data_IF_436438673240
#
_entry.id   IF_436438673240
#
_cell.length_a   1.000
_cell.length_b   1.000
_cell.length_c   1.000
_cell.angle_alpha   90.00
_cell.angle_beta   90.00
_cell.angle_gamma   90.00
#
_symmetry.space_group_name_H-M   'P 1'
#
loop_
_entity.id
_entity.type
_entity.pdbx_description
1 polymer ?
#
# COMPACT_ATOMS: atom_id res chain seq x y z
N UNK A 1 -16.94 61.95 -1.53
CA UNK A 1 -16.99 60.43 -1.18
C UNK A 1 -18.28 59.26 -1.37
N UNK A 2 -19.16 59.56 -1.11
CA UNK A 2 -20.44 58.02 -1.81
C UNK A 2 -20.10 57.82 -2.38
N UNK A 3 -20.12 58.45 -3.71
CA UNK A 3 -19.95 57.75 -5.80
C UNK A 3 -18.54 56.36 -5.48
N UNK A 4 -17.92 57.44 -4.51
CA UNK A 4 -16.06 56.58 -5.35
C UNK A 4 -16.35 55.27 -4.12
N UNK A 5 -17.23 55.45 -3.16
CA UNK A 5 -17.47 54.10 -2.10
C UNK A 5 -17.91 52.68 -3.18
N UNK A 6 -19.23 53.32 -4.10
CA UNK A 6 -19.98 52.58 -4.51
C UNK A 6 -19.33 51.46 -5.90
N UNK A 7 -18.20 52.62 -6.62
CA UNK A 7 -17.34 52.42 -7.35
C UNK A 7 -16.26 50.84 -6.98
N UNK A 8 -15.96 51.54 -5.65
CA UNK A 8 -14.91 50.16 -5.30
C UNK A 8 -15.79 49.24 -4.37
N UNK A 9 -16.89 49.06 -4.31
CA UNK A 9 -17.64 48.31 -3.65
C UNK A 9 -18.12 46.82 -5.18
N UNK A 10 -18.61 48.02 -5.92
CA UNK A 10 -18.79 47.02 -7.48
C UNK A 10 -17.63 45.88 -8.09
N UNK A 11 -16.15 46.62 -7.65
CA UNK A 11 -15.02 46.14 -8.14
C UNK A 11 -14.92 45.17 -7.77
N UNK A 12 -14.79 45.18 -6.34
CA UNK A 12 -14.05 43.89 -5.41
C UNK A 12 -15.53 42.87 -5.92
N UNK A 13 -17.29 43.25 -5.63
CA UNK A 13 -18.11 42.05 -5.96
C UNK A 13 -17.39 41.32 -7.01
N UNK A 14 -17.43 41.96 -8.03
CA UNK A 14 -16.88 41.49 -9.16
C UNK A 14 -15.80 40.51 -9.09
N UNK A 15 -14.69 41.31 -8.57
CA UNK A 15 -13.14 40.23 -8.33
C UNK A 15 -13.94 38.89 -7.76
N UNK A 16 -14.46 39.45 -6.69
CA UNK A 16 -15.00 38.41 -5.29
C UNK A 16 -15.66 37.10 -6.37
N UNK A 17 -16.95 37.25 -7.52
CA UNK A 17 -17.25 36.56 -8.46
C UNK A 17 -16.90 35.83 -9.69
N UNK A 18 -15.73 36.62 -10.23
CA UNK A 18 -14.69 36.47 -10.74
C UNK A 18 -13.37 34.85 -10.32
N UNK A 19 -13.13 35.25 -9.00
CA UNK A 19 -12.51 34.16 -7.82
C UNK A 19 -13.33 32.72 -7.98
N UNK A 20 -14.34 32.92 -7.32
CA UNK A 20 -15.24 32.31 -7.06
C UNK A 20 -15.66 31.23 -8.24
N UNK A 21 -16.04 32.07 -9.27
CA UNK A 21 -16.32 31.43 -10.54
C UNK A 21 -14.87 30.36 -10.68
N UNK A 22 -13.51 30.49 -10.82
CA UNK A 22 -12.41 29.92 -11.37
C UNK A 22 -11.94 29.29 -10.09
N UNK A 23 -12.75 29.00 -8.81
CA UNK A 23 -12.61 28.40 -7.33
C UNK A 23 -13.48 26.98 -8.01
N UNK A 24 -14.45 27.35 -8.31
CA UNK A 24 -15.92 26.33 -9.02
C UNK A 24 -15.72 25.70 -9.93
N UNK A 25 -15.14 25.69 -10.83
CA UNK A 25 -14.32 25.41 -11.74
C UNK A 25 -13.08 24.64 -11.95
N UNK A 26 -12.71 24.99 -10.98
CA UNK A 26 -11.12 24.09 -10.47
C UNK A 26 -11.85 22.62 -9.81
N UNK A 27 -12.69 22.85 -8.86
CA UNK A 27 -13.74 22.01 -8.10
C UNK A 27 -14.07 21.12 -8.70
N UNK A 28 -14.86 21.66 -9.46
CA UNK A 28 -15.89 20.86 -10.71
C UNK A 28 -14.93 20.26 -11.78
N UNK A 29 -13.44 20.57 -12.21
CA UNK A 29 -13.01 20.13 -13.27
C UNK A 29 -12.50 18.56 -13.12
N UNK A 30 -13.33 17.77 -14.20
CA UNK A 30 -12.95 16.19 -13.82
C UNK A 30 -11.78 16.32 -13.70
N UNK A 31 -11.67 15.61 -12.24
CA UNK A 31 -10.11 14.73 -12.61
C UNK A 31 -10.00 13.94 -13.44
N UNK A 32 -8.48 14.16 -14.09
CA UNK A 32 -8.60 13.28 -15.19
C UNK A 32 -8.18 11.84 -14.90
N UNK A 33 -8.85 11.32 -14.95
CA UNK A 33 -8.85 9.62 -14.38
C UNK A 33 -7.91 8.97 -15.61
N UNK A 34 -7.01 8.80 -15.43
CA UNK A 34 -5.97 8.23 -16.52
C UNK A 34 -6.92 6.78 -16.79
N UNK A 35 -6.90 6.54 -18.07
CA UNK A 35 -7.61 5.53 -19.01
C UNK A 35 -7.26 4.25 -18.11
N UNK A 36 -7.56 3.02 -17.34
CA UNK A 36 -6.75 1.93 -17.08
C UNK A 36 -7.10 1.01 -18.55
N UNK A 37 -6.14 1.22 -19.19
CA UNK A 37 -5.75 0.50 -20.65
C UNK A 37 -5.67 -1.13 -19.83
N UNK A 38 -7.21 -1.83 -20.74
CA UNK A 38 -7.65 -3.23 -19.92
C UNK A 38 -6.12 -3.68 -20.21
N UNK A 39 -5.68 -4.60 -18.79
CA UNK A 39 -4.52 -5.31 -19.35
C UNK A 39 -5.01 -6.75 -19.40
N UNK A 40 -4.48 -7.55 -20.55
CA UNK A 40 -4.85 -8.92 -20.94
C UNK A 40 -5.05 -9.87 -19.59
N UNK A 41 -4.92 -9.52 -18.39
CA UNK A 41 -4.59 -10.11 -17.01
C UNK A 41 -6.00 -10.09 -16.21
N UNK A 42 -5.59 -10.16 -15.01
CA UNK A 42 -7.05 -10.34 -13.96
C UNK A 42 -7.58 -8.97 -13.76
N UNK A 43 -8.99 -9.09 -13.94
CA UNK A 43 -9.86 -7.87 -13.70
C UNK A 43 -10.67 -8.03 -12.49
N UNK A 44 -10.83 -7.27 -11.77
CA UNK A 44 -11.38 -7.07 -10.32
C UNK A 44 -12.56 -7.38 -10.37
N UNK A 45 -13.45 -8.26 -9.74
CA UNK A 45 -14.82 -8.17 -9.52
C UNK A 45 -15.69 -7.21 -9.68
N UNK A 46 -16.78 -6.61 -10.18
CA UNK A 46 -17.55 -5.39 -9.23
C UNK A 46 -19.00 -6.19 -8.22
N UNK A 47 -18.44 -5.17 -7.21
CA UNK A 47 -20.41 -5.85 -6.09
C UNK A 47 -21.64 -5.18 -6.88
N UNK A 48 -21.31 -4.78 -7.91
CA UNK A 48 -22.65 -4.12 -8.87
C UNK A 48 -23.12 -5.07 -9.40
N UNK A 49 -22.18 -5.91 -10.42
CA UNK A 49 -22.48 -6.81 -11.34
C UNK A 49 -22.53 -8.07 -11.35
N UNK A 50 -22.09 -8.47 -9.94
CA UNK A 50 -22.12 -9.81 -9.23
C UNK A 50 -23.09 -10.26 -8.78
N UNK A 51 -24.19 -10.75 -10.10
CA UNK A 51 -25.61 -11.55 -9.78
C UNK A 51 -25.52 -12.71 -8.32
N UNK A 52 -24.40 -13.60 -8.88
CA UNK A 52 -23.93 -14.49 -7.50
C UNK A 52 -23.95 -14.53 -6.35
N UNK A 53 -23.66 -12.87 -5.97
CA UNK A 53 -23.60 -12.49 -4.48
C UNK A 53 -24.64 -11.95 -3.48
N UNK A 54 -25.15 -13.12 -3.17
CA UNK A 54 -26.51 -12.57 -2.42
C UNK A 54 -26.98 -13.09 -0.99
N UNK A 55 -27.77 -12.46 -0.27
CA UNK A 55 -28.07 -12.63 1.05
C UNK A 55 -27.15 -12.27 1.94
N UNK A 56 -26.57 -13.26 3.16
CA UNK A 56 -26.13 -12.53 4.20
C UNK A 56 -24.27 -12.87 3.42
N UNK A 57 -23.95 -13.56 2.82
CA UNK A 57 -22.96 -13.67 1.78
C UNK A 57 -22.27 -12.83 1.54
N UNK A 58 -23.29 -11.99 0.61
CA UNK A 58 -23.47 -10.39 0.36
C UNK A 58 -23.05 -9.36 1.14
N UNK A 59 -23.88 -9.04 2.32
CA UNK A 59 -23.85 -8.48 3.64
C UNK A 59 -22.29 -8.73 3.79
N UNK A 60 -21.87 -9.50 4.14
CA UNK A 60 -20.70 -9.67 4.56
C UNK A 60 -19.14 -9.05 3.59
N UNK A 61 -19.43 -9.26 2.63
CA UNK A 61 -18.76 -9.24 1.28
C UNK A 61 -18.58 -7.90 1.29
N UNK A 62 -19.49 -7.15 1.11
CA UNK A 62 -19.74 -5.76 1.52
C UNK A 62 -19.37 -4.99 3.10
N UNK A 63 -19.69 -5.83 3.89
CA UNK A 63 -18.66 -5.13 4.98
C UNK A 63 -17.46 -5.65 5.27
N UNK A 64 -17.15 -6.65 4.41
CA UNK A 64 -15.46 -6.89 4.17
C UNK A 64 -14.45 -5.68 3.68
N UNK A 65 -15.31 -5.25 1.99
CA UNK A 65 -14.80 -3.83 1.32
C UNK A 65 -14.57 -2.70 2.38
N UNK A 66 -15.97 -2.57 2.91
CA UNK A 66 -15.80 -1.59 3.61
C UNK A 66 -14.77 -1.55 5.11
N UNK A 67 -14.31 -2.72 5.72
CA UNK A 67 -13.43 -2.93 6.49
C UNK A 67 -12.22 -3.02 6.26
N UNK A 68 -11.52 -3.13 4.71
CA UNK A 68 -10.50 -2.90 4.01
C UNK A 68 -10.58 -1.47 3.34
N UNK A 69 -10.89 -0.79 3.04
CA UNK A 69 -11.42 0.58 2.59
C UNK A 69 -11.11 1.64 3.97
N UNK A 70 -11.50 1.36 5.07
CA UNK A 70 -11.84 2.15 6.19
C UNK A 70 -11.30 1.57 7.96
N UNK A 71 -10.59 0.78 7.59
CA UNK A 71 -9.91 -0.58 8.89
C UNK A 71 -9.96 0.32 10.02
N UNK A 72 -8.96 2.19 10.12
CA UNK A 72 -9.02 2.78 11.09
C UNK A 72 -10.21 3.19 11.59
N UNK A 73 -11.24 3.19 10.98
CA UNK A 73 -12.85 4.07 11.28
C UNK A 73 -13.18 2.34 12.41
N UNK A 74 -13.12 1.20 12.13
CA UNK A 74 -12.93 0.49 12.82
C UNK A 74 -12.52 0.05 14.13
N UNK A 75 -10.93 -0.03 13.62
CA UNK A 75 -9.98 -0.79 14.40
C UNK A 75 -8.49 -0.49 14.60
N UNK A 76 -8.66 1.34 14.24
CA UNK A 76 -7.68 2.02 14.49
C UNK A 76 -7.66 3.21 15.88
N UNK A 77 -6.85 4.14 16.29
CA UNK A 77 -6.95 4.34 17.68
C UNK A 77 -8.13 5.15 18.38
N UNK A 78 -9.17 5.19 17.38
CA UNK A 78 -10.31 5.61 17.93
C UNK A 78 -11.70 4.80 17.35
N UNK A 79 -10.88 3.61 17.11
CA UNK A 79 -11.97 2.84 16.45
C UNK A 79 -13.81 2.35 17.10
N UNK A 80 -14.20 2.18 16.54
CA UNK A 80 -15.76 2.05 16.84
C UNK A 80 -16.08 0.79 17.45
N UNK A 81 -15.06 -0.63 16.64
CA UNK A 81 -15.08 -1.52 16.97
C UNK A 81 -13.99 -2.43 17.98
N UNK A 82 -12.52 -1.72 18.20
CA UNK A 82 -11.46 -1.38 18.64
C UNK A 82 -10.66 -0.98 18.49
N UNK A 83 -9.64 -0.67 19.56
CA UNK A 83 -8.48 -0.10 19.24
C UNK A 83 -7.31 -0.63 19.09
N UNK A 84 -6.97 -1.38 17.83
CA UNK A 84 -5.76 -2.18 17.48
C UNK A 84 -4.91 -2.12 17.07
N UNK A 85 -5.00 -1.17 15.81
CA UNK A 85 -4.04 -0.29 14.96
C UNK A 85 -3.52 0.63 14.88
N UNK A 86 -2.66 0.85 14.18
CA UNK A 86 -1.87 2.44 14.23
C UNK A 86 -2.42 3.82 13.02
N UNK A 87 -3.79 3.42 13.15
CA UNK A 87 -4.87 4.38 12.32
C UNK A 87 -4.23 4.36 10.56
N UNK A 88 -3.93 3.38 10.08
CA UNK A 88 -3.68 2.94 8.55
C UNK A 88 -4.82 2.18 8.40
N UNK A 89 -4.97 1.99 7.02
CA UNK A 89 -6.37 1.77 6.63
C UNK A 89 -5.24 0.08 5.51
N UNK A 90 -5.61 -0.77 5.09
CA UNK A 90 -5.29 -1.55 4.82
C UNK A 90 -5.31 -1.31 3.31
N UNK A 91 -6.30 -0.71 2.33
CA UNK A 91 -5.94 0.12 1.04
C UNK A 91 -5.32 0.78 0.87
N UNK A 92 -4.51 1.35 2.42
CA UNK A 92 -3.24 2.37 2.37
C UNK A 92 -1.77 1.58 1.37
N UNK A 93 -1.59 0.19 1.44
CA UNK A 93 -1.19 -0.76 0.77
C UNK A 93 -1.82 -1.49 -0.14
N UNK A 94 -2.78 -1.81 -0.52
CA UNK A 94 -3.69 -2.82 -0.76
C UNK A 94 -4.89 -1.93 -1.83
N UNK A 95 -4.16 -1.57 -2.69
CA UNK A 95 -4.78 0.18 -2.99
C UNK A 95 -6.14 -0.15 -3.99
N UNK A 96 -7.54 0.92 -3.62
CA UNK A 96 -8.78 0.60 -4.37
C UNK A 96 -9.63 -0.87 -3.70
N UNK A 97 -9.45 -1.07 -2.28
CA UNK A 97 -9.65 -1.88 -1.61
C UNK A 97 -9.06 -3.30 -1.97
N UNK A 98 -8.16 -3.16 -2.48
CA UNK A 98 -6.95 -4.57 -3.18
C UNK A 98 -7.50 -5.38 -4.61
N UNK A 99 -8.52 -4.26 -5.25
CA UNK A 99 -8.74 -4.52 -6.02
C UNK A 99 -7.96 -4.08 -7.81
N UNK A 100 -7.21 -3.10 -7.00
CA UNK A 100 -5.93 -1.88 -8.35
C UNK A 100 -5.18 -3.18 -9.21
N UNK A 101 -5.06 -3.45 -10.55
CA UNK A 101 -3.64 -4.49 -11.12
C UNK A 101 -2.59 -3.45 -10.69
N UNK A 102 -1.26 -4.55 -10.05
CA UNK A 102 -0.38 -4.09 -9.60
C UNK A 102 -0.06 -2.74 -8.11
N UNK A 103 -1.46 -2.68 -7.76
CA UNK A 103 -1.56 -2.14 -6.51
C UNK A 103 -1.87 -2.40 -5.30
N UNK A 104 -1.02 -3.73 -5.22
CA UNK A 104 -0.96 -5.09 -3.85
C UNK A 104 -2.31 -5.57 -3.90
N UNK A 105 -3.14 -5.87 -5.03
CA UNK A 105 -3.87 -6.44 -5.18
C UNK A 105 -4.09 -7.97 -4.96
N UNK A 106 -5.69 -8.36 -4.11
CA UNK A 106 -6.24 -9.83 -3.61
C UNK A 106 -6.50 -10.55 -4.54
N UNK A 107 -6.24 -10.65 -5.92
CA UNK A 107 -6.60 -11.04 -7.02
C UNK A 107 -6.25 -12.84 -6.61
N UNK A 108 -4.97 -12.92 -6.66
CA UNK A 108 -3.90 -14.27 -6.70
C UNK A 108 -4.74 -15.02 -5.05
N UNK A 109 -4.96 -14.17 -4.04
CA UNK A 109 -4.63 -14.85 -3.09
C UNK A 109 -6.12 -15.98 -2.61
N UNK A 110 -7.03 -16.04 -3.26
CA UNK A 110 -8.37 -16.99 -3.03
C UNK A 110 -7.33 -18.31 -3.26
N UNK A 111 -7.47 -18.03 -4.67
CA UNK A 111 -6.55 -19.71 -5.77
C UNK A 111 -5.34 -19.91 -4.75
N UNK A 112 -4.88 -19.52 -3.78
CA UNK A 112 -3.41 -20.06 -3.66
C UNK A 112 -3.55 -20.02 -2.13
N UNK A 113 -4.20 -19.79 -1.36
CA UNK A 113 -4.28 -20.30 0.14
C UNK A 113 -5.51 -21.00 0.41
N UNK A 114 -4.86 -22.01 1.16
CA UNK A 114 -3.77 -22.22 2.53
C UNK A 114 -2.32 -22.51 1.47
N UNK A 115 -1.41 -21.47 2.05
CA UNK A 115 -0.68 -21.97 1.50
C UNK A 115 0.99 -22.20 2.28
N UNK A 116 1.62 -22.91 1.96
CA UNK A 116 3.38 -23.05 2.70
C UNK A 116 4.02 -22.20 2.30
N UNK A 117 4.29 -20.97 3.42
CA UNK A 117 5.27 -19.65 3.52
C UNK A 117 7.01 -20.12 4.28
N UNK A 118 7.67 -19.90 2.98
CA UNK A 118 9.15 -19.71 3.69
C UNK A 118 9.07 -19.18 5.24
N UNK A 119 8.40 -18.06 5.35
CA UNK A 119 8.66 -17.24 6.56
C UNK A 119 8.25 -17.84 7.87
N UNK A 120 7.28 -18.51 7.60
CA UNK A 120 6.81 -19.16 9.00
C UNK A 120 7.61 -20.70 8.88
N UNK A 121 7.63 -21.09 8.05
CA UNK A 121 7.87 -22.42 8.01
C UNK A 121 6.79 -23.47 8.29
N UNK A 122 5.41 -22.85 7.65
CA UNK A 122 4.32 -23.61 8.03
C UNK A 122 3.10 -23.09 7.22
N UNK A 123 2.07 -23.33 6.69
CA UNK A 123 0.99 -23.53 6.14
C UNK A 123 0.06 -22.82 6.61
N UNK A 124 -0.08 -21.56 5.83
CA UNK A 124 -0.95 -19.97 6.07
C UNK A 124 -2.30 -20.11 5.44
N UNK A 125 -3.65 -19.91 6.50
CA UNK A 125 -4.87 -19.63 5.76
C UNK A 125 -4.62 -18.04 5.65
N UNK A 126 -6.04 -17.72 4.85
CA UNK A 126 -6.35 -16.57 4.96
C UNK A 126 -6.24 -15.20 6.04
N UNK A 127 -6.75 -16.26 6.67
CA UNK A 127 -6.82 -15.76 8.46
C UNK A 127 -5.44 -15.31 8.76
N UNK A 128 -4.60 -16.22 8.81
CA UNK A 128 -3.23 -15.87 8.92
C UNK A 128 -2.65 -14.64 8.49
N UNK A 129 -2.75 -14.71 7.41
CA UNK A 129 -2.29 -13.86 6.64
C UNK A 129 -2.95 -12.46 6.64
N UNK A 130 -3.60 -11.98 6.72
CA UNK A 130 -4.77 -10.86 7.46
C UNK A 130 -4.28 -10.44 9.15
N UNK A 131 -3.88 -11.61 9.64
CA UNK A 131 -3.30 -11.75 10.90
C UNK A 131 -1.89 -10.74 11.19
N UNK A 132 -0.94 -11.38 10.29
CA UNK A 132 0.31 -10.88 9.87
C UNK A 132 0.34 -9.39 9.32
N UNK A 133 -0.79 -9.03 8.40
CA UNK A 133 -1.00 -7.64 8.06
C UNK A 133 -1.10 -6.59 8.82
N UNK A 134 -1.90 -7.07 10.06
CA UNK A 134 -2.95 -6.03 11.48
C UNK A 134 -1.36 -6.27 11.79
N UNK A 135 -0.38 -7.36 12.57
CA UNK A 135 0.16 -7.39 13.52
C UNK A 135 1.86 -6.66 12.93
N UNK A 136 1.94 -6.44 11.36
CA UNK A 136 2.81 -5.62 10.92
C UNK A 136 2.71 -4.58 10.20
N UNK A 137 1.68 -4.71 9.20
CA UNK A 137 1.77 -3.19 8.35
C UNK A 137 1.10 -2.16 8.83
N UNK A 138 0.04 -2.85 10.21
CA UNK A 138 -0.69 -1.64 10.65
C UNK A 138 -0.27 -1.24 12.16
N UNK A 139 0.87 -2.51 12.33
CA UNK A 139 1.58 -2.65 13.68
C UNK A 139 0.69 -2.36 15.10
N UNK A 140 -0.03 -3.64 15.03
CA UNK A 140 -1.22 -3.55 15.83
C UNK A 140 -1.36 -4.75 16.33
N UNK A 141 -2.64 -5.45 16.56
CA UNK A 141 -2.99 -6.62 17.34
C UNK A 141 -3.95 -7.59 16.02
N UNK A 142 -3.49 -8.77 15.53
CA UNK A 142 -5.08 -9.57 15.37
C UNK A 142 -6.11 -9.47 15.99
N UNK A 143 -7.34 -9.39 14.93
CA UNK A 143 -8.67 -10.40 15.86
C UNK A 143 -8.64 -11.90 15.93
N UNK A 144 -9.23 -12.03 16.40
CA UNK A 144 -9.90 -13.75 16.80
C UNK A 144 -10.49 -13.89 15.29
N UNK A 145 -10.89 -15.16 14.66
CA UNK A 145 -11.18 -15.68 13.62
C UNK A 145 -12.63 -15.74 13.78
N UNK A 146 -13.17 -15.55 14.93
CA UNK A 146 -14.61 -15.91 14.87
C UNK A 146 -15.29 -14.68 14.81
N UNK A 147 -14.75 -13.41 14.70
CA UNK A 147 -15.29 -12.10 15.17
C UNK A 147 -16.44 -11.91 13.58
N UNK A 148 -17.20 -11.11 13.36
CA UNK A 148 -18.15 -10.73 12.37
C UNK A 148 -16.90 -9.99 11.61
N UNK A 149 -15.87 -8.62 11.74
CA UNK A 149 -15.08 -8.32 11.20
C UNK A 149 -14.06 -9.27 10.29
N UNK A 150 -13.58 -10.30 11.37
CA UNK A 150 -12.30 -11.08 10.56
C UNK A 150 -12.94 -11.52 9.99
N UNK A 151 -14.05 -12.06 9.66
CA UNK A 151 -14.97 -13.16 8.91
C UNK A 151 -15.32 -12.31 7.55
N UNK A 152 -15.47 -10.71 7.68
CA UNK A 152 -16.42 -10.38 6.62
C UNK A 152 -15.21 -9.68 5.95
N UNK A 153 -13.86 -9.51 6.81
CA UNK A 153 -12.12 -9.22 5.72
C UNK A 153 -12.33 -10.30 4.35
N UNK A 154 -12.00 -11.77 5.76
CA UNK A 154 -11.57 -13.11 4.59
C UNK A 154 -12.55 -13.12 3.20
N UNK A 155 -14.17 -13.17 3.85
CA UNK A 155 -15.06 -13.45 2.70
C UNK A 155 -14.85 -12.47 1.55
N UNK A 156 -14.81 -10.67 2.18
CA UNK A 156 -14.26 -10.27 0.89
C UNK A 156 -12.64 -10.62 0.09
N UNK A 157 -12.07 -10.85 0.88
CA UNK A 157 -10.67 -11.09 -0.04
C UNK A 157 -10.75 -12.55 -1.09
N UNK A 158 -10.95 -13.33 -0.32
CA UNK A 158 -11.92 -14.76 -0.92
C UNK A 158 -12.92 -14.10 -2.25
N UNK A 159 -13.73 -13.16 -2.07
CA UNK A 159 -14.58 -13.04 -3.23
C UNK A 159 -14.10 -12.19 -4.77
N UNK A 160 -12.52 -11.34 -3.69
CA UNK A 160 -12.10 -10.60 -4.87
C UNK A 160 -11.13 -11.15 -5.97
N UNK A 161 -11.21 -12.20 -5.59
CA UNK A 161 -10.03 -13.32 -6.20
C UNK A 161 -10.63 -14.73 -6.59
N UNK A 162 -12.00 -15.00 -6.53
CA UNK A 162 -12.81 -16.20 -6.20
C UNK A 162 -12.74 -16.60 -7.82
N UNK A 163 -12.89 -15.94 -9.19
CA UNK A 163 -12.40 -16.39 -10.85
C UNK A 163 -11.30 -17.02 -10.94
N UNK A 164 -10.93 -16.20 -9.96
CA UNK A 164 -8.74 -16.87 -10.44
C UNK A 164 -8.68 -18.52 -10.35
N UNK A 165 -8.47 -19.05 -11.25
CA UNK A 165 -8.23 -20.89 -11.31
C UNK A 165 -7.27 -21.20 -10.10
N UNK A 166 -7.58 -22.08 -9.23
CA UNK A 166 -6.78 -22.80 -8.11
C UNK A 166 -5.18 -22.53 -8.69
N UNK A 167 -4.18 -22.58 -7.79
CA UNK A 167 -3.14 -22.50 -7.83
C UNK A 167 -2.30 -21.45 -9.30
N UNK A 168 -3.29 -20.21 -9.28
CA UNK A 168 -2.87 -19.69 -10.18
C UNK A 168 -2.72 -18.23 -9.64
N UNK A 169 -0.95 -17.30 -10.05
CA UNK A 169 -1.35 -15.96 -10.00
C UNK A 169 -0.87 -15.15 -11.73
N UNK A 170 -2.46 -14.60 -11.76
CA UNK A 170 -2.77 -13.99 -13.25
C UNK A 170 -1.55 -13.07 -12.80
N UNK A 171 -1.43 -12.31 -14.40
CA UNK A 171 -0.68 -10.99 -14.77
C UNK A 171 -1.63 -9.75 -13.83
N UNK A 172 -0.79 -9.04 -13.22
CA UNK A 172 -1.49 -7.75 -12.61
C UNK A 172 -1.68 -8.26 -11.25
N UNK A 173 -1.44 -9.53 -10.63
CA UNK A 173 -1.62 -9.68 -9.15
C UNK A 173 -0.48 -9.24 -8.39
N UNK A 174 -0.81 -8.80 -7.21
CA UNK A 174 0.09 -8.53 -6.25
C UNK A 174 0.93 -7.11 -6.70
N UNK A 175 2.48 -6.92 -6.34
CA UNK A 175 3.31 -6.50 -6.83
C UNK A 175 4.42 -6.75 -7.45
N UNK A 176 4.68 -6.16 -8.85
CA UNK A 176 5.99 -6.24 -9.50
C UNK A 176 7.28 -5.94 -9.35
N UNK A 177 8.37 -6.42 -9.29
CA UNK A 177 9.60 -5.51 -8.98
C UNK A 177 10.28 -4.82 -9.97
N UNK A 178 10.49 -3.84 -9.79
CA UNK A 178 11.69 -3.45 -11.31
C UNK A 178 13.05 -3.96 -11.16
N UNK A 179 13.32 -3.46 -12.73
CA UNK A 179 14.78 -4.01 -12.55
C UNK A 179 15.66 -3.61 -11.50
N UNK A 180 16.39 -5.06 -11.01
CA UNK A 180 17.30 -4.73 -10.49
C UNK A 180 18.55 -4.08 -10.88
N UNK A 181 18.94 -2.97 -9.95
CA UNK A 181 20.42 -2.16 -10.21
C UNK A 181 21.54 -2.51 -10.49
N UNK A 182 22.32 -2.02 -11.37
CA UNK A 182 23.74 -3.03 -11.03
C UNK A 182 24.81 -1.80 -9.59
N UNK A 183 24.06 -0.83 -9.35
CA UNK A 183 24.75 -0.31 -7.64
C UNK A 183 23.75 -0.79 -7.18
N UNK A 184 24.20 -0.36 -5.84
CA UNK A 184 23.34 -0.22 -4.37
C UNK A 184 22.08 1.05 -4.46
N UNK A 185 20.92 0.57 -4.27
CA UNK A 185 19.88 2.09 -4.29
C UNK A 185 20.60 2.84 -2.90
N UNK A 186 20.35 3.96 -3.11
CA UNK A 186 21.23 5.53 -2.63
C UNK A 186 19.94 6.02 -1.99
N UNK A 187 19.63 5.98 -0.60
CA UNK A 187 19.38 6.52 0.36
C UNK A 187 19.28 8.48 0.10
N UNK A 188 20.68 8.93 -0.40
CA UNK A 188 20.55 10.38 -0.60
C UNK A 188 19.94 10.80 -1.51
N UNK A 189 20.28 10.13 -2.71
CA UNK A 189 19.13 10.13 -3.95
C UNK A 189 17.94 10.13 -4.06
N UNK A 190 17.49 9.48 -2.90
CA UNK A 190 16.26 8.73 -2.82
C UNK A 190 15.41 10.07 -1.73
N UNK A 191 16.42 10.61 -1.39
CA UNK A 191 15.93 11.99 -0.54
C UNK A 191 15.17 13.10 -1.44
N UNK A 192 16.59 13.40 -2.50
CA UNK A 192 16.21 14.17 -3.55
C UNK A 192 14.52 14.15 -4.32
N UNK A 193 14.41 12.71 -4.55
CA UNK A 193 12.99 12.19 -5.38
C UNK A 193 11.98 12.23 -4.60
N UNK A 194 12.01 12.40 -3.10
CA UNK A 194 11.14 12.50 -1.93
C UNK A 194 10.82 13.41 -2.04
N UNK A 195 11.69 14.93 -2.04
CA UNK A 195 11.61 16.00 -1.94
C UNK A 195 10.72 16.55 -3.26
N UNK A 196 11.16 16.10 -4.30
CA UNK A 196 10.40 16.76 -5.40
C UNK A 196 8.81 15.98 -5.62
N UNK A 197 8.45 14.73 -5.02
CA UNK A 197 7.43 13.71 -5.87
C UNK A 197 6.67 13.24 -4.41
N UNK A 198 6.95 13.68 -3.01
CA UNK A 198 6.00 12.86 -1.42
C UNK A 198 6.01 13.45 -1.03
N UNK A 199 6.82 14.46 -0.65
CA UNK A 199 6.18 15.50 0.67
C UNK A 199 5.21 16.22 0.36
N UNK A 200 4.25 16.65 -0.32
CA UNK A 200 3.12 16.99 -0.91
C UNK A 200 1.75 16.53 -0.20
N UNK A 201 2.07 15.03 -0.64
CA UNK A 201 1.28 14.09 0.29
C UNK A 201 1.50 13.41 1.56
N UNK A 202 3.13 13.15 1.72
CA UNK A 202 3.29 12.43 2.63
C UNK A 202 4.20 13.05 4.14
N UNK A 203 4.31 14.04 3.70
CA UNK A 203 5.21 15.57 4.76
C UNK A 203 6.41 15.12 4.54
N UNK A 204 7.33 16.63 5.44
CA UNK A 204 8.54 16.67 5.18
C UNK A 204 9.28 15.35 6.22
N UNK A 205 8.65 14.57 6.90
CA UNK A 205 9.41 14.21 7.93
C UNK A 205 8.42 12.47 7.88
N UNK A 206 7.59 12.17 6.59
CA UNK A 206 7.40 10.89 6.22
C UNK A 206 5.61 10.80 7.41
N UNK A 207 5.84 11.92 8.05
CA UNK A 207 4.11 11.62 9.14
C UNK A 207 2.98 11.22 8.56
N UNK A 208 2.93 11.38 7.36
CA UNK A 208 1.34 11.40 6.37
C UNK A 208 0.29 12.78 6.85
N UNK A 209 -0.71 12.57 6.32
CA UNK A 209 -1.44 13.63 6.63
C UNK A 209 -2.92 12.76 7.28
N UNK A 210 -3.30 13.26 8.41
CA UNK A 210 -4.74 13.13 9.27
C UNK A 210 -5.93 13.34 7.74
N UNK A 211 -7.31 12.51 8.38
CA UNK A 211 -8.35 13.31 7.58
C UNK A 211 -8.92 14.24 8.50
N UNK A 212 -9.68 15.09 8.16
CA UNK A 212 -10.32 16.24 9.05
C UNK A 212 -10.95 15.77 10.23
N UNK A 213 -11.68 14.70 10.17
CA UNK A 213 -12.54 13.83 11.40
C UNK A 213 -11.35 13.14 12.23
N UNK A 214 -10.01 13.26 12.16
CA UNK A 214 -9.18 13.03 12.72
C UNK A 214 -9.24 11.00 12.93
N UNK A 215 -9.88 10.21 12.29
CA UNK A 215 -10.46 8.89 12.30
C UNK A 215 -9.04 8.25 11.43
N UNK A 216 -8.48 8.74 10.37
CA UNK A 216 -7.93 8.04 9.47
C UNK A 216 -6.86 8.96 8.57
N UNK A 217 -5.95 8.21 8.10
CA UNK A 217 -5.15 8.97 7.34
C UNK A 217 -5.45 9.21 5.96
N UNK A 218 -5.33 10.46 5.39
CA UNK A 218 -5.63 10.58 3.86
C UNK A 218 -4.78 10.41 3.09
N UNK A 219 -3.61 10.54 3.46
CA UNK A 219 -1.77 9.86 3.12
C UNK A 219 -1.37 9.42 3.72
N UNK A 220 -1.03 7.98 4.12
CA UNK A 220 -0.28 6.87 5.41
C UNK A 220 0.91 7.69 5.58
N UNK A 221 1.10 7.68 6.86
CA UNK A 221 2.87 7.89 7.09
C UNK A 221 3.75 6.88 6.68
N UNK A 222 4.56 7.09 6.53
CA UNK A 222 5.80 6.02 5.91
C UNK A 222 7.00 6.12 7.05
N UNK A 223 7.35 6.85 7.81
CA UNK A 223 8.11 6.35 8.60
C UNK A 223 7.80 7.30 9.94
N UNK A 224 8.40 6.79 10.98
CA UNK A 224 8.10 7.27 12.43
C UNK A 224 7.33 5.91 13.30
N UNK A 225 6.89 6.41 14.07
CA UNK A 225 5.57 5.77 15.12
C UNK A 225 4.70 5.36 14.80
N UNK A 226 3.88 6.19 13.86
CA UNK A 226 2.50 5.54 13.17
C UNK A 226 2.59 4.88 12.04
N UNK A 227 3.84 4.59 11.56
CA UNK A 227 4.21 3.56 10.22
C UNK A 227 4.09 1.75 10.44
N UNK A 228 3.78 1.50 9.02
CA UNK A 228 4.32 -0.17 9.26
C UNK A 228 5.81 -0.15 10.12
N UNK A 229 5.81 -1.69 10.94
CA UNK A 229 6.83 -1.65 11.38
C UNK A 229 8.15 -2.41 10.40
N UNK A 230 9.15 -3.10 11.25
CA UNK A 230 10.14 -3.67 10.53
C UNK A 230 9.58 -4.68 10.14
N UNK A 231 8.86 -6.17 10.20
CA UNK A 231 8.36 -7.07 10.01
C UNK A 231 6.98 -6.68 8.83
N UNK A 232 6.92 -5.63 8.28
CA UNK A 232 5.86 -5.34 7.15
C UNK A 232 6.77 -6.04 5.69
N UNK A 233 6.03 -6.30 4.80
CA UNK A 233 5.76 -6.69 3.67
C UNK A 233 6.44 -5.48 2.56
N UNK A 234 6.04 -4.54 3.13
CA UNK A 234 6.56 -3.34 2.22
C UNK A 234 8.06 -2.47 3.07
N UNK A 235 8.84 -3.52 3.86
CA UNK A 235 10.08 -3.09 4.46
C UNK A 235 11.08 -3.42 3.57
N UNK A 236 10.79 -4.66 2.66
CA UNK A 236 11.52 -5.36 1.61
C UNK A 236 11.47 -4.17 0.43
N UNK A 237 13.10 -3.64 0.52
CA UNK A 237 13.04 -3.05 -0.80
C UNK A 237 12.74 -3.12 -2.13
N UNK A 238 12.71 -4.21 -2.93
CA UNK A 238 12.23 -4.79 -4.13
C UNK A 238 10.65 -4.76 -3.94
N UNK A 239 9.98 -5.11 -3.10
CA UNK A 239 8.79 -4.77 -3.16
C UNK A 239 7.92 -3.31 -2.95
N UNK A 240 8.87 -2.30 -2.00
CA UNK A 240 8.43 -1.33 -1.95
C UNK A 240 8.41 -0.35 -3.05
N UNK A 241 9.97 -0.72 -3.67
CA UNK A 241 10.18 -0.03 -5.15
C UNK A 241 9.17 -0.10 -6.15
N UNK A 242 8.60 -1.71 -6.03
CA UNK A 242 7.81 -1.84 -7.76
C UNK A 242 6.40 -1.38 -7.27
N UNK A 243 5.98 -1.32 -6.06
CA UNK A 243 4.60 -1.14 -5.56
C UNK A 243 4.67 1.33 -5.62
N UNK A 244 6.20 1.80 -5.34
CA UNK A 244 5.83 3.27 -5.72
C UNK A 244 5.96 3.35 -6.74
N UNK A 245 6.58 2.37 -7.99
CA UNK A 245 7.06 2.71 -9.29
C UNK A 245 5.58 2.59 -10.33
N UNK A 246 4.76 1.98 -9.54
CA UNK A 246 3.46 1.33 -10.40
C UNK A 246 2.25 2.18 -9.92
N UNK A 247 2.27 2.89 -8.80
CA UNK A 247 1.74 3.58 -8.22
C UNK A 247 1.65 4.49 -7.35
N UNK A 248 2.74 5.12 -7.76
CA UNK A 248 2.86 6.74 -6.81
C UNK A 248 3.76 7.61 -7.96
N UNK A 249 3.70 8.78 -7.72
CA UNK A 249 2.21 9.76 -6.79
C UNK A 249 0.76 9.26 -7.52
N UNK A 250 -0.11 8.95 -6.31
CA UNK A 250 -1.45 8.32 -5.93
C UNK A 250 -1.93 9.21 -7.27
N UNK A 251 -2.78 8.11 -8.07
CA UNK A 251 -3.57 8.72 -9.43
C UNK A 251 -2.77 9.45 -10.66
N UNK A 252 -1.47 9.58 -10.59
CA UNK A 252 -0.34 10.11 -11.84
C UNK A 252 0.50 8.88 -12.34
N UNK A 253 0.39 8.28 -11.73
CA UNK A 253 0.72 6.48 -11.83
C UNK A 253 0.28 5.63 -12.31
N UNK A 254 0.69 4.85 -13.26
CA UNK A 254 0.54 3.41 -12.97
C UNK A 254 1.29 2.16 -13.66
N UNK A 255 1.33 1.15 -13.88
CA UNK A 255 2.33 -0.19 -14.32
C UNK A 255 2.36 0.22 -15.66
N UNK A 256 1.68 0.47 -16.43
CA UNK A 256 1.99 1.10 -18.39
C UNK A 256 2.33 2.16 -18.16
N UNK A 257 2.52 3.78 -17.33
CA UNK A 257 3.39 4.82 -17.15
C UNK A 257 3.46 5.20 -15.94
N UNK A 258 4.50 4.32 -15.41
CA UNK A 258 5.12 5.35 -14.30
C UNK A 258 5.66 6.40 -14.40
N UNK A 259 5.45 7.20 -13.14
CA UNK A 259 5.95 9.00 -13.39
C UNK A 259 7.36 8.74 -12.13
N UNK A 260 8.09 7.57 -11.76
CA UNK A 260 9.17 7.51 -11.57
C UNK A 260 9.79 6.41 -12.43
N UNK A 261 11.50 6.51 -12.65
CA UNK A 261 12.22 5.62 -13.07
C UNK A 261 12.25 4.71 -12.36
N UNK A 262 12.85 3.59 -13.39
CA UNK A 262 13.29 2.02 -12.24
C UNK A 262 14.53 2.89 -10.78
N UNK A 263 15.04 3.24 -11.26
CA UNK A 263 16.02 4.14 -10.57
C UNK A 263 15.53 4.94 -9.30
N UNK A 264 15.07 5.73 -9.45
CA UNK A 264 14.00 6.75 -8.62
C UNK A 264 13.34 5.87 -7.85
N UNK A 265 12.78 4.38 -8.05
CA UNK A 265 12.03 4.03 -7.44
C UNK A 265 12.85 3.05 -6.29
N UNK A 266 13.94 2.72 -7.20
CA UNK A 266 14.69 1.88 -5.89
C UNK A 266 15.15 3.21 -4.37
N UNK A 267 15.91 4.23 -5.50
CA UNK A 267 16.21 5.25 -4.40
C UNK A 267 15.65 5.96 -3.42
N UNK A 268 14.49 5.89 -3.93
CA UNK A 268 13.13 6.44 -2.88
C UNK A 268 12.95 5.77 -2.08
N UNK A 269 12.54 4.48 -2.27
CA UNK A 269 12.30 2.96 -1.69
C UNK A 269 13.36 3.03 -0.70
N UNK A 270 14.72 3.20 -0.65
CA UNK A 270 15.84 3.11 0.10
C UNK A 270 16.09 4.45 1.11
N UNK A 271 15.57 5.19 0.77
CA UNK A 271 15.32 6.31 1.47
C UNK A 271 14.09 6.27 2.54
N UNK A 272 13.36 6.23 2.18
CA UNK A 272 12.17 5.99 3.35
C UNK A 272 12.08 4.65 4.15
N UNK A 273 12.75 3.67 3.42
CA UNK A 273 13.36 2.32 4.50
C UNK A 273 14.81 2.68 5.20
N UNK A 274 15.36 3.81 5.12
CA UNK A 274 16.51 3.81 6.12
C UNK A 274 15.66 4.45 7.65
N UNK A 275 15.04 5.40 7.50
CA UNK A 275 14.09 6.10 8.11
C UNK A 275 13.87 5.16 9.65
N UNK A 276 14.02 5.64 10.73
CA UNK A 276 13.09 5.06 11.98
C UNK A 276 11.52 4.86 12.15
N UNK A 277 11.30 3.40 12.39
CA UNK A 277 10.02 2.94 12.72
C UNK A 277 10.09 1.82 13.48
N UNK A 278 8.35 1.17 13.75
CA UNK A 278 8.34 0.54 14.96
C UNK A 278 9.70 -0.85 14.32
N UNK A 279 9.65 -1.51 15.39
CA UNK A 279 10.82 -2.75 15.38
C UNK A 279 9.99 -3.99 15.87
N UNK A 280 10.05 -5.11 15.03
CA UNK A 280 9.06 -6.02 16.16
C UNK A 280 10.02 -7.57 15.60
N UNK A 281 10.06 -7.97 16.79
CA UNK A 281 9.86 -9.22 17.06
C UNK A 281 10.19 -10.26 16.03
N UNK A 282 11.29 -10.68 15.52
CA UNK A 282 11.33 -11.64 13.70
C UNK A 282 12.08 -13.08 14.15
N UNK A 283 12.47 -13.08 15.24
CA UNK A 283 13.80 -14.38 15.60
C UNK A 283 12.63 -15.50 15.18
N UNK A 284 11.38 -15.79 15.15
CA UNK A 284 10.39 -16.57 14.46
C UNK A 284 10.38 -16.71 13.04
N UNK A 285 10.94 -15.47 12.40
CA UNK A 285 10.57 -15.43 11.35
C UNK A 285 11.94 -16.02 10.00
N UNK A 286 11.38 -17.02 8.94
CA UNK A 286 12.54 -17.95 8.34
C UNK A 286 13.21 -18.90 9.08
N UNK A 287 12.55 -19.91 9.34
CA UNK A 287 13.62 -20.88 10.13
C UNK A 287 14.18 -21.74 9.51
N UNK A 288 14.08 -21.59 8.06
CA UNK A 288 14.66 -21.79 7.16
C UNK A 288 15.70 -20.85 6.49
N UNK A 289 16.69 -20.03 6.89
CA UNK A 289 17.34 -19.04 6.29
C UNK A 289 17.70 -18.58 5.28
N UNK A 290 18.00 -20.03 4.08
CA UNK A 290 18.23 -20.53 2.94
C UNK A 290 17.23 -19.87 1.90
N UNK A 291 16.11 -19.64 2.43
CA UNK A 291 14.41 -19.35 1.86
C UNK A 291 14.43 -17.96 2.11
N UNK A 292 15.42 -17.38 3.22
CA UNK A 292 14.84 -16.04 3.21
C UNK A 292 15.46 -15.27 1.79
N UNK A 293 14.36 -14.07 1.59
CA UNK A 293 14.65 -13.07 0.24
C UNK A 293 16.08 -12.62 0.15
N UNK A 294 16.67 -12.01 -0.97
CA UNK A 294 18.12 -11.66 -1.01
C UNK A 294 17.86 -10.21 -0.58
N UNK A 295 16.71 -9.04 -0.54
CA UNK A 295 16.41 -8.25 -0.12
C UNK A 295 15.68 -8.47 1.36
N UNK A 296 16.15 -9.06 2.35
CA UNK A 296 15.74 -9.54 3.71
C UNK A 296 16.77 -8.05 4.51
N UNK A 297 15.85 -7.46 4.72
CA UNK A 297 16.81 -6.59 5.86
C UNK A 297 17.96 -6.78 7.06
N UNK A 298 17.25 -7.40 7.62
CA UNK A 298 18.04 -8.35 8.47
C UNK A 298 18.57 -9.52 8.51
N UNK A 299 19.96 -9.79 9.08
CA UNK A 299 20.57 -11.31 9.34
C UNK A 299 19.84 -11.91 10.53
N UNK A 300 20.04 -13.58 10.73
CA UNK A 300 21.03 -14.14 9.75
C UNK A 300 21.03 -14.22 8.58
N UNK A 301 21.42 -14.52 8.00
CA UNK A 301 21.58 -14.79 6.32
C UNK A 301 22.14 -16.24 6.16
N UNK A 302 21.80 -16.56 4.73
CA UNK A 302 22.62 -18.35 4.49
C UNK A 302 23.76 -18.35 3.65
N UNK A 303 24.04 -16.85 3.43
CA UNK A 303 25.45 -16.66 2.16
C UNK A 303 26.41 -15.42 2.62
N UNK A 304 27.31 -15.51 2.33
CA UNK A 304 28.15 -14.41 2.44
C UNK A 304 28.51 -12.88 2.49
N UNK A 305 27.39 -12.20 2.37
CA UNK A 305 27.13 -11.13 1.61
C UNK A 305 26.44 -10.39 2.92
N UNK A 306 27.00 -8.96 3.24
CA UNK A 306 26.47 -7.97 4.66
C UNK A 306 25.02 -7.91 4.61
N UNK A 307 24.36 -7.33 5.38
CA UNK A 307 23.31 -6.82 5.92
C UNK A 307 22.98 -5.75 4.93
N UNK A 308 24.06 -4.91 4.79
CA UNK A 308 23.67 -3.90 3.85
C UNK A 308 23.54 -3.71 2.34
N UNK A 309 24.40 -4.59 2.17
CA UNK A 309 24.01 -5.10 0.31
C UNK A 309 22.48 -6.51 0.45
N UNK A 310 22.09 -6.69 1.48
CA UNK A 310 20.86 -7.43 1.47
C UNK A 310 19.75 -5.73 1.54
N UNK A 311 20.09 -5.24 2.45
CA UNK A 311 19.38 -3.70 2.65
C UNK A 311 19.55 -3.22 1.55
N UNK A 312 20.03 -2.93 0.58
CA UNK A 312 20.42 -1.28 -0.41
C UNK A 312 20.57 -2.47 -1.67
N UNK A 313 20.93 -3.71 -1.72
CA UNK A 313 21.74 -3.99 -2.64
C UNK A 313 23.54 -3.58 -3.16
N UNK A 314 23.89 -3.81 -4.19
CA UNK A 314 23.35 -4.86 -5.37
C UNK A 314 22.78 -6.20 -5.24
N UNK A 315 21.40 -6.68 -5.81
CA UNK A 315 21.21 -8.05 -5.17
C UNK A 315 21.16 -8.93 -6.29
N UNK A 316 22.01 -8.51 -7.76
CA UNK A 316 22.26 -9.74 -8.26
C UNK A 316 23.18 -10.46 -8.08
N UNK A 317 24.52 -10.05 -7.56
CA UNK A 317 25.24 -10.90 -7.41
C UNK A 317 25.09 -12.03 -6.26
N UNK A 318 24.06 -11.70 -5.05
CA UNK A 318 23.48 -12.35 -3.92
C UNK A 318 22.81 -13.77 -4.62
N UNK A 319 21.40 -13.35 -5.92
CA UNK A 319 20.90 -14.03 -7.16
C UNK A 319 21.94 -14.84 -7.23
N UNK A 320 22.68 -14.14 -7.71
CA UNK A 320 24.01 -15.52 -8.84
C UNK A 320 24.92 -16.61 -7.88
N UNK A 321 25.10 -16.12 -6.77
CA UNK A 321 25.75 -16.89 -6.04
C UNK A 321 24.91 -18.33 -5.50
N UNK A 322 23.57 -17.44 -4.99
CA UNK A 322 22.32 -18.81 -4.94
C UNK A 322 22.21 -19.60 -5.97
N UNK A 323 22.38 -19.13 -6.68
CA UNK A 323 22.21 -20.44 -8.19
C UNK A 323 23.49 -21.61 -8.01
N UNK A 324 24.62 -21.78 -7.46
CA UNK A 324 25.64 -22.17 -7.62
C UNK A 324 25.55 -23.33 -6.26
#
# INVERSE_FOLDING_TARGET
>A
MAKQNWILIAILSALFLLIFKEITEAVNAPKKTIPEVPSEGWTAPSLYLDRELEGEKRELVIYGEELIANTSRYLGPKGSVAAITNGMNCQNCHLNGGRKTWGNNYGAVAANYPKFRDRSGSTETIYKRVSDCMERSLNGKTLDSTTREMKAMMAYIEWVGHAVPKDSVPEGSGIKPPKYLDRAASPIKGQEVYAAKCVSCHGANGEGVMAADGLAYTYPPLWGPNSYNSGAGLFRLSRFAGYVRDNMPLNQASHSAPNLSDADAWDVAAFVNSRPRPSKDLSGDWPNIAKKPVDHPFGPYADGFNEEQHKFGPFQPIIDARKK
#
